data_IF_496723902643
#
_entry.id   IF_496723902643
#
_cell.length_a   1.000
_cell.length_b   1.000
_cell.length_c   1.000
_cell.angle_alpha   90.00
_cell.angle_beta   90.00
_cell.angle_gamma   90.00
#
_symmetry.space_group_name_H-M   'P 1'
#
loop_
_entity.id
_entity.type
_entity.pdbx_description
1 polymer ?
#
# COMPACT_ATOMS: atom_id res chain seq x y z
N UNK A 1 6.63 5.62 -16.55
CA UNK A 1 5.13 4.60 -17.00
C UNK A 1 4.44 4.71 -15.77
N UNK A 2 2.96 4.36 -15.76
CA UNK A 2 2.00 3.93 -15.00
C UNK A 2 1.33 2.59 -15.47
N UNK A 3 1.39 1.76 -14.05
CA UNK A 3 1.46 0.26 -14.71
C UNK A 3 0.16 -0.03 -13.14
N UNK A 4 -1.45 -0.44 -13.91
CA UNK A 4 -2.33 -1.40 -13.35
C UNK A 4 -2.28 -2.80 -13.23
N UNK A 5 -3.10 -3.57 -12.00
CA UNK A 5 -2.75 -4.65 -11.68
C UNK A 5 -3.77 -5.61 -11.37
N UNK A 6 -4.56 -6.28 -11.74
CA UNK A 6 -5.14 -7.58 -11.28
C UNK A 6 -5.07 -8.51 -11.22
N UNK A 7 -5.43 -9.42 -10.44
CA UNK A 7 -5.45 -11.10 -10.21
C UNK A 7 -6.86 -11.71 -10.77
N UNK A 8 -7.90 -10.75 -10.94
CA UNK A 8 -8.90 -11.49 -11.18
C UNK A 8 -9.59 -10.78 -12.95
N UNK A 9 -9.27 -10.08 -13.21
CA UNK A 9 -9.61 -9.36 -14.80
C UNK A 9 -8.85 -8.34 -15.28
N UNK A 10 -9.02 -8.08 -16.25
CA UNK A 10 -8.75 -6.99 -17.19
C UNK A 10 -9.65 -5.39 -16.36
N UNK A 11 -10.51 -5.90 -16.41
CA UNK A 11 -11.57 -4.91 -15.87
C UNK A 11 -11.01 -4.62 -14.47
N UNK A 12 -10.61 -5.65 -13.97
CA UNK A 12 -10.11 -5.67 -12.25
C UNK A 12 -8.90 -4.25 -12.35
N UNK A 13 -8.16 -4.94 -13.21
CA UNK A 13 -6.70 -3.81 -13.57
C UNK A 13 -6.84 -2.59 -14.32
N UNK A 14 -7.96 -2.43 -14.63
CA UNK A 14 -8.30 -0.89 -15.53
C UNK A 14 -8.94 0.08 -14.43
N UNK A 15 -10.04 -0.82 -13.44
CA UNK A 15 -10.44 0.12 -12.58
C UNK A 15 -9.95 -0.06 -11.24
N UNK A 16 -8.45 -0.42 -11.26
CA UNK A 16 -7.54 0.01 -10.04
C UNK A 16 -6.81 0.89 -10.68
N UNK A 17 -6.52 0.77 -12.00
CA UNK A 17 -5.80 1.66 -12.54
C UNK A 17 -6.55 3.38 -12.33
N UNK A 18 -7.82 3.31 -12.38
CA UNK A 18 -8.07 4.16 -12.44
C UNK A 18 -8.64 4.94 -11.27
N UNK A 19 -8.98 4.36 -9.94
CA UNK A 19 -8.98 4.94 -8.90
C UNK A 19 -7.68 5.23 -8.27
N UNK A 20 -6.91 4.46 -8.07
CA UNK A 20 -5.69 4.75 -7.58
C UNK A 20 -4.46 6.25 -8.18
N UNK A 21 -4.37 5.81 -9.51
CA UNK A 21 -3.03 6.35 -10.04
C UNK A 21 -3.51 7.28 -11.20
N UNK A 22 -4.29 7.08 -12.17
CA UNK A 22 -4.79 7.26 -13.39
C UNK A 22 -4.27 8.95 -13.34
N UNK A 23 -5.60 9.64 -12.47
CA UNK A 23 -5.29 11.00 -11.72
C UNK A 23 -4.00 12.21 -11.59
N UNK A 24 -2.81 11.10 -11.11
CA UNK A 24 -1.84 11.47 -10.35
C UNK A 24 -0.87 11.71 -11.17
N UNK A 25 0.18 12.51 -10.78
CA UNK A 25 1.60 12.87 -11.24
C UNK A 25 2.89 11.81 -10.23
N UNK A 26 3.21 11.79 -10.75
CA UNK A 26 4.04 11.25 -9.77
C UNK A 26 5.02 11.72 -8.24
N UNK A 27 5.03 13.16 -8.58
CA UNK A 27 5.08 14.01 -7.29
C UNK A 27 3.88 13.85 -6.62
N UNK A 28 2.41 13.97 -7.06
CA UNK A 28 1.68 13.96 -5.62
C UNK A 28 1.70 12.32 -5.20
N UNK A 29 1.77 11.02 -6.08
CA UNK A 29 2.45 9.66 -5.69
C UNK A 29 3.22 9.65 -4.56
N UNK A 30 4.44 10.47 -4.86
CA UNK A 30 5.66 10.41 -3.63
C UNK A 30 5.33 11.14 -2.50
N UNK A 31 4.07 12.33 -2.85
CA UNK A 31 4.12 13.05 -1.50
C UNK A 31 2.92 12.09 -0.96
N UNK A 32 2.36 11.51 -1.31
CA UNK A 32 0.42 10.98 -0.65
C UNK A 32 1.37 9.63 0.25
N UNK A 33 2.32 8.87 -0.50
CA UNK A 33 3.10 8.07 -0.05
C UNK A 33 4.04 8.27 1.18
N UNK A 34 4.96 9.61 1.20
CA UNK A 34 5.39 10.32 2.40
C UNK A 34 4.90 10.25 2.90
N UNK A 35 3.46 10.84 3.46
CA UNK A 35 2.52 11.49 4.30
C UNK A 35 1.63 10.23 4.65
N UNK A 36 1.43 9.39 3.98
CA UNK A 36 1.00 7.88 5.11
C UNK A 36 2.44 6.93 5.78
N UNK A 37 3.28 7.21 5.52
CA UNK A 37 4.32 6.69 5.72
C UNK A 37 4.53 7.35 7.49
N UNK A 38 4.78 8.39 7.14
CA UNK A 38 4.73 9.46 8.32
C UNK A 38 3.65 9.22 9.18
N UNK A 39 2.63 9.19 8.75
CA UNK A 39 1.26 8.78 9.19
C UNK A 39 1.12 7.41 10.70
N UNK A 40 1.78 6.20 9.58
CA UNK A 40 1.72 5.36 10.23
C UNK A 40 2.81 5.25 11.28
N UNK A 41 4.23 5.88 10.60
CA UNK A 41 5.07 5.40 11.70
C UNK A 41 5.43 6.49 12.94
N UNK A 42 4.64 7.20 12.80
CA UNK A 42 4.81 8.04 13.88
C UNK A 42 3.29 7.92 15.07
N UNK A 43 2.78 6.71 14.77
CA UNK A 43 2.55 6.10 15.83
C UNK A 43 2.95 5.22 17.28
N UNK A 44 4.41 5.65 16.81
CA UNK A 44 5.22 5.07 18.12
C UNK A 44 6.29 5.98 17.78
N UNK A 45 6.35 7.03 18.64
CA UNK A 45 7.49 8.20 18.74
C UNK A 45 8.40 7.72 20.06
N UNK A 46 9.71 7.74 20.19
CA UNK A 46 11.07 7.69 20.11
C UNK A 46 11.25 8.94 20.68
N UNK A 47 12.01 9.20 22.15
CA UNK A 47 13.32 10.57 22.55
C UNK A 47 14.40 9.41 23.32
N UNK A 48 15.74 10.57 22.85
CA UNK A 48 16.48 10.16 23.41
C UNK A 48 17.53 8.80 22.02
N UNK A 49 18.87 8.51 22.68
CA UNK A 49 19.27 7.48 21.56
C UNK A 49 20.09 8.80 20.58
N UNK A 50 20.54 8.22 19.90
CA UNK A 50 21.37 8.34 18.78
C UNK A 50 20.74 9.13 17.36
N UNK A 51 21.25 9.58 16.56
CA UNK A 51 20.16 9.80 15.54
C UNK A 51 20.18 8.36 14.45
N UNK A 52 21.03 7.74 14.50
CA UNK A 52 21.31 5.97 13.69
C UNK A 52 20.67 5.27 14.48
N UNK A 53 20.34 5.13 15.87
CA UNK A 53 19.42 4.28 16.77
C UNK A 53 18.27 4.49 16.38
N UNK A 54 18.06 5.95 15.91
CA UNK A 54 16.35 6.20 15.58
C UNK A 54 16.20 5.84 14.30
N UNK A 55 16.98 6.02 13.31
CA UNK A 55 16.55 5.28 12.04
C UNK A 55 16.49 3.71 11.93
N UNK A 56 17.13 2.76 13.03
CA UNK A 56 17.26 2.04 12.91
C UNK A 56 16.19 1.07 13.40
N UNK A 57 15.41 1.75 14.74
CA UNK A 57 14.15 1.45 15.53
C UNK A 57 12.93 1.73 14.28
N UNK A 58 12.98 3.30 13.37
CA UNK A 58 11.97 3.02 12.48
C UNK A 58 12.02 2.43 11.12
N UNK A 59 13.08 1.92 10.73
CA UNK A 59 13.59 0.83 9.60
C UNK A 59 12.96 -0.40 10.14
N UNK A 60 13.04 -0.68 11.53
CA UNK A 60 12.67 -1.96 11.46
C UNK A 60 10.89 -1.99 11.42
N UNK A 61 10.38 -0.84 11.95
CA UNK A 61 9.19 -0.67 11.98
C UNK A 61 8.38 -0.55 10.99
N UNK A 62 9.26 -0.11 9.95
CA UNK A 62 8.77 -0.03 8.53
C UNK A 62 8.34 -1.44 7.86
N UNK A 63 9.80 -1.98 8.40
CA UNK A 63 9.85 -3.58 7.88
C UNK A 63 8.83 -4.53 8.26
N UNK A 64 8.39 -4.24 9.67
CA UNK A 64 6.74 -4.89 10.17
C UNK A 64 5.91 -4.81 9.50
N UNK A 65 5.83 -3.69 8.32
CA UNK A 65 4.47 -2.92 8.10
C UNK A 65 4.76 -3.21 6.22
N UNK A 66 5.38 -4.21 5.79
CA UNK A 66 5.63 -4.35 4.80
C UNK A 66 4.50 -5.71 4.33
N UNK A 67 3.90 -6.42 4.99
CA UNK A 67 3.69 -7.61 4.70
C UNK A 67 2.62 -7.33 6.30
N UNK A 68 1.06 -8.01 6.07
CA UNK A 68 0.82 -8.18 5.38
C UNK A 68 0.36 -7.45 4.14
N UNK A 69 -0.40 -7.73 2.66
CA UNK A 69 -0.60 -6.76 2.01
C UNK A 69 -2.23 -6.75 1.53
N UNK A 70 -2.59 -6.12 0.97
CA UNK A 70 -3.85 -6.20 0.37
C UNK A 70 -3.81 -6.88 -1.26
N UNK A 71 -4.75 -7.72 -1.04
CA UNK A 71 -4.82 -8.59 -2.31
C UNK A 71 -6.24 -8.54 -3.22
N UNK A 72 -7.31 -7.80 -2.44
CA UNK A 72 -8.13 -7.13 -3.29
C UNK A 72 -8.19 -6.16 -4.63
N UNK A 73 -8.66 -6.54 -5.43
CA UNK A 73 -9.17 -5.25 -6.59
C UNK A 73 -9.85 -4.01 -5.49
N UNK A 74 -9.95 -3.20 -6.11
CA UNK A 74 -11.24 -1.48 -5.49
C UNK A 74 -12.32 -1.88 -5.32
N UNK A 75 -12.68 -2.79 -5.78
CA UNK A 75 -14.48 -3.06 -5.76
C UNK A 75 -14.16 -4.58 -5.09
N UNK A 76 -13.24 -4.89 -4.16
CA UNK A 76 -13.37 -5.94 -3.15
C UNK A 76 -13.49 -7.39 -3.36
N UNK A 77 -13.63 -7.18 -4.81
CA UNK A 77 -12.74 -8.87 -6.04
C UNK A 77 -11.74 -9.34 -5.20
N UNK A 78 -11.30 -11.07 -5.39
CA UNK A 78 -10.29 -11.48 -5.18
C UNK A 78 -10.55 -12.60 -5.43
N UNK A 79 -9.26 -13.36 -6.32
CA UNK A 79 -8.95 -14.87 -6.38
C UNK A 79 -8.58 -15.92 -5.56
N UNK A 80 -9.20 -16.91 -4.97
CA UNK A 80 -9.64 -17.79 -3.68
C UNK A 80 -8.09 -18.89 -4.01
N UNK A 81 -7.88 -19.51 -3.45
CA UNK A 81 -7.08 -20.70 -3.21
C UNK A 81 -8.04 -21.70 -4.06
N UNK A 82 -9.24 -21.70 -4.10
CA UNK A 82 -10.22 -22.78 -5.05
C UNK A 82 -9.98 -21.92 -6.51
N UNK A 83 -9.22 -20.88 -7.15
CA UNK A 83 -9.31 -20.23 -8.06
C UNK A 83 -10.56 -19.64 -8.67
N UNK A 84 -11.44 -19.12 -7.40
CA UNK A 84 -12.56 -18.78 -7.82
C UNK A 84 -13.05 -17.38 -7.85
N UNK A 85 -13.86 -16.35 -8.26
CA UNK A 85 -13.78 -15.05 -7.70
C UNK A 85 -14.78 -14.98 -6.40
N UNK A 86 -14.22 -14.66 -5.92
CA UNK A 86 -14.72 -13.98 -4.16
C UNK A 86 -14.97 -12.29 -4.02
N UNK A 87 -15.97 -11.88 -2.99
CA UNK A 87 -15.86 -10.42 -2.95
C UNK A 87 -16.34 -10.21 -1.28
N UNK A 88 -15.44 -9.32 -0.92
CA UNK A 88 -14.92 -8.82 0.65
C UNK A 88 -15.94 -7.65 0.57
N UNK A 89 -16.25 -6.80 2.11
CA UNK A 89 -16.62 -5.51 2.37
C UNK A 89 -15.20 -4.97 2.71
N UNK A 90 -13.90 -5.30 2.88
CA UNK A 90 -12.52 -5.09 2.85
C UNK A 90 -11.89 -4.49 2.14
#
# INVERSE_FOLDING_TARGET
>A
MKVGISFVDMEGAANNFEQEIASKNFGQVKQEATELWNKELNRVRISGGTDDEKKIFYTAMYHTMIDPRIYTDVDGRYVGGDYNIHSTAY
#
